data_IF_569494793741
#
_entry.id   IF_569494793741
#
_cell.length_a   1.000
_cell.length_b   1.000
_cell.length_c   1.000
_cell.angle_alpha   90.00
_cell.angle_beta   90.00
_cell.angle_gamma   90.00
#
_symmetry.space_group_name_H-M   'P 1'
#
loop_
_entity.id
_entity.type
_entity.pdbx_description
1 polymer ?
#
# COMPACT_ATOMS: atom_id res chain seq x y z
N UNK A 1 10.29 -12.61 -20.98
CA UNK A 1 9.23 -11.28 -21.66
C UNK A 1 8.73 -10.30 -21.25
N UNK A 2 8.66 -8.88 -21.22
CA UNK A 2 7.45 -8.16 -20.05
C UNK A 2 6.21 -8.15 -21.31
N UNK A 3 5.70 -8.84 -21.35
CA UNK A 3 3.99 -9.06 -22.39
C UNK A 3 3.10 -7.02 -21.78
N UNK A 4 3.39 -6.24 -22.89
CA UNK A 4 2.85 -4.93 -23.11
C UNK A 4 1.41 -4.93 -22.81
N UNK A 5 1.05 -4.22 -21.38
CA UNK A 5 -0.38 -3.42 -20.97
C UNK A 5 -0.90 -3.38 -21.99
N UNK A 6 -2.06 -4.11 -23.09
CA UNK A 6 -3.12 -3.41 -23.72
C UNK A 6 -4.39 -2.90 -23.46
N UNK A 7 -4.32 -2.76 -22.44
CA UNK A 7 -5.85 -2.18 -21.86
C UNK A 7 -5.81 -0.79 -21.77
N UNK A 8 -6.62 -0.18 -21.94
CA UNK A 8 -6.89 1.74 -21.67
C UNK A 8 -7.60 1.76 -20.39
N UNK A 9 -7.52 0.92 -19.78
CA UNK A 9 -8.46 1.01 -18.52
C UNK A 9 -6.81 0.76 -17.28
N UNK A 10 -7.24 1.45 -16.25
CA UNK A 10 -6.01 2.23 -15.54
C UNK A 10 -6.90 1.82 -14.01
N UNK A 11 -6.00 1.25 -13.14
CA UNK A 11 -6.55 1.28 -11.62
C UNK A 11 -6.32 2.89 -11.19
N UNK A 12 -7.32 3.38 -10.65
CA UNK A 12 -7.50 4.47 -9.79
C UNK A 12 -6.76 4.32 -8.49
N UNK A 13 -7.01 4.89 -7.21
CA UNK A 13 -6.41 4.40 -6.10
C UNK A 13 -7.16 3.43 -5.44
N UNK A 14 -6.15 2.35 -4.62
CA UNK A 14 -7.43 1.75 -3.48
C UNK A 14 -8.02 2.39 -2.60
N UNK A 15 -8.94 2.02 -2.09
CA UNK A 15 -9.99 2.76 -0.96
C UNK A 15 -10.18 2.15 0.10
N UNK A 16 -9.79 2.17 1.04
CA UNK A 16 -9.80 1.26 2.44
C UNK A 16 -10.26 1.67 3.28
N UNK A 17 -11.34 0.71 4.07
CA UNK A 17 -11.76 0.90 5.24
C UNK A 17 -10.87 0.89 6.38
N UNK A 18 -10.29 1.77 7.21
CA UNK A 18 -9.48 1.37 8.39
C UNK A 18 -9.51 1.81 9.38
N UNK A 19 -9.39 0.71 10.68
CA UNK A 19 -9.90 1.26 12.31
C UNK A 19 -9.66 2.46 13.06
N UNK A 20 -8.45 2.95 12.45
CA UNK A 20 -7.86 4.07 12.68
C UNK A 20 -6.77 4.76 11.31
N UNK A 21 -7.43 6.27 10.93
CA UNK A 21 -6.67 6.67 9.66
C UNK A 21 -5.57 7.82 10.06
N UNK A 22 -5.40 8.21 11.58
CA UNK A 22 -3.92 8.77 11.81
C UNK A 22 -3.01 7.47 12.01
N UNK A 23 -3.42 6.49 12.44
CA UNK A 23 -2.16 5.07 12.67
C UNK A 23 -1.60 4.91 11.15
N UNK A 24 -2.98 4.73 10.63
CA UNK A 24 -2.59 4.12 9.43
C UNK A 24 -2.30 5.23 8.12
N UNK A 25 -2.70 6.43 8.13
CA UNK A 25 -1.43 8.01 7.33
C UNK A 25 -0.55 7.73 8.37
N UNK A 26 0.35 7.38 9.07
CA UNK A 26 1.25 7.45 9.43
C UNK A 26 2.34 6.20 8.87
N UNK A 27 1.54 5.18 9.14
CA UNK A 27 1.93 3.62 8.44
C UNK A 27 2.49 4.28 6.48
N UNK A 28 1.31 4.66 5.99
CA UNK A 28 1.66 4.87 4.57
C UNK A 28 2.53 5.80 4.32
N UNK A 29 2.72 7.09 5.33
CA UNK A 29 3.09 8.40 5.01
C UNK A 29 4.82 8.55 5.24
N UNK A 30 4.83 7.59 6.38
CA UNK A 30 6.34 7.60 7.29
C UNK A 30 7.00 6.14 7.17
N UNK A 31 6.26 5.54 6.82
CA UNK A 31 7.11 3.79 6.97
C UNK A 31 7.06 3.43 5.20
N UNK A 32 5.62 3.57 4.65
CA UNK A 32 5.21 3.32 3.40
C UNK A 32 7.00 4.63 2.06
N UNK A 33 6.03 5.93 2.48
CA UNK A 33 7.13 7.00 1.89
C UNK A 33 5.91 8.05 0.98
N UNK A 34 4.93 7.03 1.01
CA UNK A 34 3.73 7.97 0.11
C UNK A 34 3.47 9.47 0.47
N UNK A 35 3.58 10.83 -0.27
CA UNK A 35 3.32 11.75 -0.04
C UNK A 35 1.48 11.96 0.61
N UNK A 36 1.32 12.81 1.80
CA UNK A 36 -0.03 13.22 2.45
C UNK A 36 -0.89 14.18 1.13
N UNK A 37 -1.51 14.08 0.29
CA UNK A 37 -2.51 14.87 -1.01
C UNK A 37 -3.52 15.60 -0.03
N UNK A 38 -4.62 14.87 0.75
CA UNK A 38 -5.34 15.53 1.74
C UNK A 38 -5.72 14.45 3.01
N UNK A 39 -5.73 15.18 3.52
CA UNK A 39 -6.26 14.47 5.47
C UNK A 39 -7.40 15.70 6.09
N UNK A 40 -8.20 14.65 6.62
CA UNK A 40 -9.41 14.99 7.25
C UNK A 40 -9.19 14.36 8.89
N UNK A 41 -10.03 14.35 9.72
CA UNK A 41 -10.21 13.48 10.76
C UNK A 41 -10.72 12.34 10.46
N UNK A 42 -11.66 11.87 9.55
CA UNK A 42 -11.80 10.19 8.91
C UNK A 42 -11.68 10.29 7.43
N UNK A 43 -10.95 10.69 7.09
CA UNK A 43 -10.33 10.33 5.66
C UNK A 43 -8.67 10.97 5.44
N UNK A 44 -8.15 10.10 4.70
CA UNK A 44 -6.66 10.39 3.97
C UNK A 44 -6.67 10.14 2.39
N UNK A 45 -5.67 10.68 2.05
CA UNK A 45 -5.38 10.40 0.58
C UNK A 45 -4.14 10.52 0.48
N UNK A 46 -3.10 9.38 0.13
CA UNK A 46 -1.92 9.04 -0.28
C UNK A 46 -1.68 8.86 -1.75
N UNK A 47 -0.26 9.29 -1.74
CA UNK A 47 -0.16 8.83 -2.96
C UNK A 47 1.29 9.22 -3.90
N UNK A 48 1.54 9.77 -4.88
CA UNK A 48 2.72 10.33 -5.52
C UNK A 48 2.49 11.53 -6.27
N UNK A 49 3.33 12.67 -6.12
CA UNK A 49 2.93 14.35 -6.58
C UNK A 49 1.47 14.72 -6.64
N UNK A 50 0.73 14.34 -7.90
CA UNK A 50 -0.57 14.69 -7.66
C UNK A 50 -1.79 13.43 -7.80
N UNK A 51 -0.84 12.02 -8.11
CA UNK A 51 -1.54 10.84 -8.38
C UNK A 51 -2.30 10.21 -7.03
N UNK A 52 -3.03 10.49 -6.55
CA UNK A 52 -3.60 9.30 -5.38
C UNK A 52 -3.39 8.18 -5.59
N UNK A 53 -3.26 6.71 -5.06
CA UNK A 53 -2.92 5.47 -4.80
C UNK A 53 -3.16 4.74 -3.66
N UNK A 54 -3.58 5.39 -2.36
CA UNK A 54 -4.27 4.94 -1.31
C UNK A 54 -5.55 5.85 -0.74
N UNK A 55 -6.52 5.52 -0.59
CA UNK A 55 -7.44 6.52 0.19
C UNK A 55 -8.16 5.65 1.52
N UNK A 56 -7.57 6.49 2.57
CA UNK A 56 -7.93 5.93 3.90
C UNK A 56 -9.33 6.42 4.06
N UNK A 57 -10.57 5.64 4.83
CA UNK A 57 -11.86 5.96 5.36
C UNK A 57 -11.66 5.10 6.52
N UNK A 58 -12.09 6.39 7.65
CA UNK A 58 -12.41 5.43 8.78
C UNK A 58 -13.64 4.90 9.07
N UNK A 59 -13.59 3.64 9.45
CA UNK A 59 -14.65 2.66 9.42
C UNK A 59 -15.79 3.50 10.74
N UNK A 60 -17.09 3.24 10.20
CA UNK A 60 -17.81 3.38 11.22
C UNK A 60 -17.78 2.61 12.45
N UNK A 61 -17.64 1.09 12.26
CA UNK A 61 -17.93 0.10 13.54
C UNK A 61 -16.86 -0.09 13.80
N UNK A 62 -16.37 -0.41 15.17
CA UNK A 62 -15.51 -0.83 15.90
C UNK A 62 -15.52 -2.79 15.62
N UNK A 63 -14.52 -3.26 15.23
CA UNK A 63 -14.45 -5.04 15.74
C UNK A 63 -13.70 -5.32 14.62
N UNK A 64 -13.10 -6.71 15.19
CA UNK A 64 -12.25 -7.44 14.28
C UNK A 64 -12.92 -7.74 12.80
N UNK A 65 -12.76 -7.28 11.49
CA UNK A 65 -13.10 -8.21 10.51
C UNK A 65 -12.62 -9.70 10.38
N UNK A 66 -13.69 -10.42 10.52
CA UNK A 66 -13.28 -12.22 10.47
C UNK A 66 -13.95 -12.35 9.27
N UNK A 67 -13.08 -13.23 8.20
CA UNK A 67 -13.92 -13.97 7.06
C UNK A 67 -14.47 -13.37 5.96
N UNK A 68 -13.68 -12.60 5.03
CA UNK A 68 -14.26 -11.67 3.82
C UNK A 68 -14.02 -12.18 3.03
N UNK A 69 -15.12 -11.67 1.72
CA UNK A 69 -14.79 -11.62 0.55
C UNK A 69 -14.57 -10.41 0.27
N UNK A 70 -13.36 -10.04 -0.48
CA UNK A 70 -12.71 -9.04 -0.37
C UNK A 70 -11.46 -8.37 -1.16
N UNK A 71 -10.68 -7.50 -0.77
CA UNK A 71 -9.75 -7.28 -1.51
C UNK A 71 -8.87 -8.21 -0.26
N UNK A 72 -7.97 -8.66 -1.13
CA UNK A 72 -7.01 -9.62 -0.16
C UNK A 72 -5.76 -9.03 0.15
N UNK A 73 -5.12 -7.97 -0.63
CA UNK A 73 -3.80 -7.37 -0.57
C UNK A 73 -3.62 -6.47 -1.42
N UNK A 74 -2.98 -5.24 -1.37
CA UNK A 74 -2.44 -4.03 -1.80
C UNK A 74 -1.17 -4.35 -2.72
N UNK A 75 -0.74 -4.26 -3.55
CA UNK A 75 0.81 -4.27 -4.01
C UNK A 75 1.03 -2.93 -4.70
N UNK A 76 2.21 -2.28 -3.91
CA UNK A 76 2.75 -0.87 -4.80
C UNK A 76 4.12 -1.39 -5.85
N UNK A 77 3.63 -0.99 -6.56
CA UNK A 77 4.92 -1.22 -7.60
C UNK A 77 5.95 -0.39 -7.33
N UNK A 78 7.55 -1.12 -7.35
CA UNK A 78 8.63 -0.41 -7.12
C UNK A 78 9.13 -0.92 -8.80
N UNK A 79 10.01 0.41 -9.07
CA UNK A 79 10.90 0.60 -10.22
C UNK A 79 11.85 -0.99 -11.01
N UNK A 80 12.50 -1.36 -9.92
CA UNK A 80 13.44 -2.00 -10.40
C UNK A 80 13.49 -2.74 -9.51
N UNK A 81 14.19 -4.25 -9.56
CA UNK A 81 14.87 -5.05 -8.35
C UNK A 81 15.71 -4.05 -7.02
N UNK A 82 16.67 -3.19 -7.64
CA UNK A 82 17.26 -2.93 -7.06
C UNK A 82 16.54 -1.76 -5.87
N UNK A 83 15.51 -1.17 -6.00
CA UNK A 83 14.64 -0.62 -5.48
C UNK A 83 13.91 -0.96 -4.61
N UNK A 84 13.29 -2.78 -4.44
CA UNK A 84 12.79 -3.94 -3.68
C UNK A 84 13.84 -3.65 -2.76
N UNK A 85 14.84 -4.22 -2.81
CA UNK A 85 16.40 -4.34 -1.86
C UNK A 85 16.07 -2.87 -1.18
N UNK A 86 16.52 -2.10 -1.54
CA UNK A 86 16.43 -0.54 -1.03
C UNK A 86 15.34 -0.61 -0.07
N UNK A 87 14.06 -0.72 -0.55
CA UNK A 87 12.68 -0.99 0.53
C UNK A 87 13.21 -1.88 1.54
N UNK A 88 13.62 -3.33 1.01
CA UNK A 88 13.66 -4.63 2.61
C UNK A 88 14.53 -3.86 3.34
N UNK A 89 15.58 -2.74 2.63
CA UNK A 89 16.64 -2.20 3.80
C UNK A 89 16.30 -1.24 4.78
N UNK A 90 15.15 -0.59 4.36
CA UNK A 90 14.67 1.00 4.82
C UNK A 90 13.97 0.05 5.87
N UNK A 91 13.06 -1.27 5.70
CA UNK A 91 12.05 -1.62 6.40
C UNK A 91 12.63 -2.97 7.46
N UNK A 92 14.17 -3.10 7.55
CA UNK A 92 14.66 -3.89 8.14
C UNK A 92 15.86 -2.83 9.14
N UNK A 93 15.89 -1.65 8.45
CA UNK A 93 17.00 -0.61 9.73
C UNK A 93 15.70 0.11 10.50
N UNK A 94 14.44 0.34 10.10
CA UNK A 94 12.96 0.79 10.59
C UNK A 94 12.40 -0.71 11.75
N UNK A 95 12.98 -1.36 11.77
CA UNK A 95 12.67 -2.72 12.38
C UNK A 95 10.83 -3.02 11.96
N UNK A 96 10.43 -2.46 10.94
CA UNK A 96 9.20 -3.35 10.45
C UNK A 96 8.98 -4.72 10.59
N UNK A 97 8.39 -5.34 11.26
CA UNK A 97 8.16 -7.03 10.99
C UNK A 97 7.47 -7.47 9.27
N UNK A 98 8.45 -8.22 8.95
CA UNK A 98 7.94 -8.74 7.53
C UNK A 98 7.09 -9.92 7.37
N UNK A 99 6.42 -10.34 6.81
CA UNK A 99 4.95 -11.98 7.38
C UNK A 99 5.80 -12.17 6.17
N UNK A 100 6.66 -12.12 4.82
CA UNK A 100 6.96 -13.01 4.04
C UNK A 100 7.27 -12.19 2.96
N UNK A 101 7.88 -13.20 1.86
CA UNK A 101 8.22 -12.93 0.30
C UNK A 101 8.04 -14.23 -0.33
N UNK A 102 7.86 -13.41 -1.84
CA UNK A 102 7.88 -14.12 -2.81
C UNK A 102 8.41 -14.04 -3.97
N UNK A 103 8.81 -15.18 -5.06
CA UNK A 103 8.75 -14.94 -6.87
C UNK A 103 7.49 -15.86 -7.11
N UNK A 104 7.07 -14.72 -7.60
CA UNK A 104 5.69 -15.63 -8.38
C UNK A 104 6.20 -15.77 -9.62
N UNK A 105 7.22 -15.65 -10.09
CA UNK A 105 8.09 -15.86 -11.60
C UNK A 105 7.80 -14.56 -12.57
N UNK A 106 6.79 -13.85 -12.20
CA UNK A 106 7.00 -12.41 -13.21
C UNK A 106 7.13 -11.45 -12.19
N UNK A 107 6.71 -11.67 -10.41
CA UNK A 107 7.22 -10.37 -9.95
C UNK A 107 7.43 -10.61 -8.82
N UNK A 108 8.80 -10.13 -7.89
CA UNK A 108 9.33 -10.14 -6.49
C UNK A 108 8.85 -9.36 -5.49
N UNK A 109 8.18 -9.89 -4.77
CA UNK A 109 7.29 -8.82 -3.52
C UNK A 109 7.87 -9.70 -1.89
N UNK A 110 7.85 -8.31 -0.98
CA UNK A 110 7.84 -8.83 0.05
C UNK A 110 6.55 -8.28 0.70
N UNK A 111 6.26 -8.75 1.79
CA UNK A 111 4.66 -8.84 2.32
C UNK A 111 4.86 -8.44 4.41
N UNK A 112 4.12 -7.39 4.45
CA UNK A 112 3.84 -6.68 5.96
C UNK A 112 2.67 -6.89 6.45
#
# INVERSE_FOLDING_TARGET
MTYAYKSHIYLAEAVLNVKDVTSQTAFYHQIIGLEILSQTETEAILGLGKKALVHLIQAEKDGEVREHYGLYHLAILLPTRKALADVLKHLSDLRIPLVGGADHGYSEAIYL
#
